data_IF_031771750742
#
_entry.id   IF_031771750742
#
_cell.length_a   1.000
_cell.length_b   1.000
_cell.length_c   1.000
_cell.angle_alpha   90.00
_cell.angle_beta   90.00
_cell.angle_gamma   90.00
#
_symmetry.space_group_name_H-M   'P 1'
#
loop_
_entity.id
_entity.type
_entity.pdbx_description
1 polymer ?
#
# COMPACT_ATOMS: atom_id res chain seq x y z
N UNK A 1 -22.12 -16.92 -3.13
CA UNK A 1 -21.54 -15.60 -2.74
C UNK A 1 -21.59 -14.91 -3.69
N UNK A 2 -21.63 -12.97 -3.82
CA UNK A 2 -21.32 -12.20 -4.73
C UNK A 2 -19.89 -12.05 -5.08
N UNK A 3 -19.82 -12.38 -6.30
CA UNK A 3 -18.31 -12.17 -6.83
C UNK A 3 -17.89 -10.55 -6.74
N UNK A 4 -16.30 -11.01 -6.14
CA UNK A 4 -15.96 -9.55 -5.55
C UNK A 4 -15.16 -8.95 -7.09
N UNK A 5 -14.95 -7.58 -7.13
CA UNK A 5 -14.69 -7.14 -8.81
C UNK A 5 -13.33 -6.06 -8.44
N UNK A 6 -12.64 -6.05 -7.05
CA UNK A 6 -11.68 -4.83 -7.05
C UNK A 6 -10.12 -6.52 -7.15
N UNK A 7 -9.94 -5.53 -8.07
CA UNK A 7 -8.19 -6.08 -8.38
C UNK A 7 -7.16 -5.62 -7.57
N UNK A 8 -6.92 -4.10 -7.13
CA UNK A 8 -5.97 -3.81 -5.85
C UNK A 8 -6.74 -3.67 -4.73
N UNK A 9 -6.21 -4.17 -3.60
CA UNK A 9 -6.64 -3.67 -2.05
C UNK A 9 -5.42 -2.75 -1.57
N UNK A 10 -5.57 -1.59 -1.25
CA UNK A 10 -4.94 -1.04 -0.63
C UNK A 10 -5.51 -1.26 1.18
N UNK A 11 -4.44 -0.96 2.30
CA UNK A 11 -4.74 -1.13 3.60
C UNK A 11 -3.77 -0.95 4.64
N UNK A 12 -3.63 -0.79 5.67
CA UNK A 12 -2.27 -0.57 6.57
C UNK A 12 -2.42 -2.18 7.09
N UNK A 13 -1.56 -2.26 8.24
CA UNK A 13 -0.95 -3.45 8.94
C UNK A 13 -2.17 -3.64 10.21
N UNK A 14 -2.81 -2.75 10.41
CA UNK A 14 -3.70 -2.49 11.42
C UNK A 14 -5.12 -3.12 10.73
N UNK A 15 -5.41 -2.52 9.67
CA UNK A 15 -6.69 -3.05 8.69
C UNK A 15 -6.56 -4.36 8.36
N UNK A 16 -5.29 -4.88 7.72
CA UNK A 16 -4.94 -6.04 7.40
C UNK A 16 -4.87 -7.05 8.72
N UNK A 17 -4.72 -7.12 9.92
CA UNK A 17 -4.66 -7.77 10.80
C UNK A 17 -5.97 -8.12 11.34
N UNK A 18 -6.88 -6.61 11.05
CA UNK A 18 -8.57 -7.25 11.63
C UNK A 18 -8.79 -7.91 10.80
N UNK A 19 -8.62 -7.45 9.35
CA UNK A 19 -9.25 -8.33 8.25
C UNK A 19 -8.78 -9.98 8.46
N UNK A 20 -7.79 -10.02 9.08
CA UNK A 20 -7.68 -11.18 8.93
C UNK A 20 -8.28 -12.34 10.51
N UNK A 21 -8.23 -11.37 11.80
CA UNK A 21 -8.82 -11.92 12.44
C UNK A 21 -10.52 -12.27 11.81
N UNK A 22 -11.13 -11.05 11.45
CA UNK A 22 -12.83 -11.72 10.90
C UNK A 22 -12.76 -12.67 9.97
N UNK A 23 -12.16 -13.32 8.77
CA UNK A 23 -12.02 -13.96 8.37
C UNK A 23 -11.57 -15.45 8.92
N UNK A 24 -11.20 -15.16 10.39
CA UNK A 24 -10.63 -16.33 10.87
C UNK A 24 -9.34 -16.99 10.49
N UNK A 25 -8.61 -16.01 9.62
CA UNK A 25 -7.55 -16.72 9.53
C UNK A 25 -6.03 -16.87 10.36
N UNK A 26 -6.56 -16.69 11.43
CA UNK A 26 -5.14 -17.21 13.19
C UNK A 26 -3.95 -16.65 12.53
N UNK A 27 -3.66 -15.63 11.55
CA UNK A 27 -2.08 -15.14 11.39
C UNK A 27 -2.63 -13.46 11.73
N UNK A 28 -1.01 -12.99 12.58
CA UNK A 28 -1.05 -11.67 12.72
C UNK A 28 0.09 -10.78 11.28
N UNK A 29 0.87 -12.04 10.57
CA UNK A 29 1.81 -11.64 10.01
C UNK A 29 1.29 -11.18 8.20
N UNK A 30 1.73 -9.82 8.58
CA UNK A 30 1.42 -9.19 7.56
C UNK A 30 1.61 -9.65 5.61
N UNK A 31 2.69 -10.47 5.80
CA UNK A 31 3.04 -10.92 4.08
C UNK A 31 2.10 -12.04 4.23
N UNK A 32 1.45 -13.02 5.37
CA UNK A 32 0.82 -13.88 5.06
C UNK A 32 -0.60 -13.58 4.68
N UNK A 33 -1.14 -12.51 5.75
CA UNK A 33 -2.34 -11.96 5.02
C UNK A 33 -2.53 -11.37 3.89
N UNK A 34 -1.22 -10.61 3.32
CA UNK A 34 -1.24 -9.75 2.06
C UNK A 34 -1.51 -11.09 0.80
N UNK A 35 -0.69 -12.10 1.01
CA UNK A 35 -1.11 -13.27 0.62
C UNK A 35 -2.03 -13.91 -0.19
N UNK A 36 -2.87 -14.33 1.75
CA UNK A 36 -4.21 -14.67 1.44
C UNK A 36 -5.46 -13.64 0.75
N UNK A 37 -5.18 -12.43 0.93
CA UNK A 37 -5.75 -11.54 -0.04
C UNK A 37 -5.63 -11.60 -1.21
N UNK A 38 -4.44 -11.50 -1.90
CA UNK A 38 -4.39 -11.90 -2.99
C UNK A 38 -5.06 -12.94 -3.95
N UNK A 39 -4.65 -14.30 -3.29
CA UNK A 39 -5.89 -15.54 -3.91
C UNK A 39 -7.02 -14.94 -3.35
N UNK A 40 -7.67 -14.27 -2.51
CA UNK A 40 -9.51 -14.26 -2.98
C UNK A 40 -9.92 -14.33 -4.08
N UNK A 41 -11.44 -15.07 -4.25
CA UNK A 41 -11.99 -14.83 -5.74
C UNK A 41 -12.41 -13.86 -6.16
N UNK A 42 -12.07 -13.33 -7.47
CA UNK A 42 -12.20 -12.49 -8.27
C UNK A 42 -13.24 -12.80 -9.48
N UNK A 43 -14.27 -11.97 -9.84
CA UNK A 43 -15.30 -12.38 -10.41
C UNK A 43 -15.09 -12.61 -12.00
N UNK A 44 -13.95 -11.75 -12.25
CA UNK A 44 -13.51 -12.09 -13.62
C UNK A 44 -12.60 -13.30 -13.89
N UNK A 45 -12.25 -14.36 -12.80
CA UNK A 45 -11.29 -15.27 -12.68
C UNK A 45 -9.93 -14.99 -14.06
N UNK A 46 -9.56 -13.73 -14.68
CA UNK A 46 -8.66 -13.92 -15.72
C UNK A 46 -7.82 -12.88 -15.08
N UNK A 47 -7.76 -12.34 -13.89
CA UNK A 47 -6.75 -11.58 -13.44
C UNK A 47 -6.44 -11.99 -11.95
N UNK A 48 -5.27 -12.20 -11.01
CA UNK A 48 -4.87 -12.23 -9.40
C UNK A 48 -5.46 -10.95 -8.88
N UNK A 49 -5.55 -11.08 -7.86
CA UNK A 49 -5.78 -9.86 -6.93
C UNK A 49 -4.42 -9.45 -6.30
N UNK A 50 -3.90 -7.46 -6.82
CA UNK A 50 -2.89 -7.46 -6.03
C UNK A 50 -3.43 -6.76 -4.61
N UNK A 51 -2.68 -7.39 -3.62
CA UNK A 51 -2.77 -6.28 -2.72
C UNK A 51 -1.48 -5.84 -1.92
N UNK A 52 -1.68 -4.79 -1.63
CA UNK A 52 -0.42 -3.44 -1.20
C UNK A 52 -0.81 -2.92 0.26
N UNK A 53 0.04 -3.58 1.27
CA UNK A 53 -0.39 -3.17 2.77
C UNK A 53 1.01 -2.07 3.31
N UNK A 54 0.75 -0.75 3.81
CA UNK A 54 1.89 -0.20 4.21
C UNK A 54 1.64 -0.47 5.72
N UNK A 55 3.06 -0.04 6.43
CA UNK A 55 3.31 -0.74 7.69
C UNK A 55 4.34 0.84 8.26
N UNK A 56 3.41 1.97 8.15
CA UNK A 56 4.55 3.17 8.83
C UNK A 56 5.64 3.19 8.55
N UNK A 57 6.68 2.91 9.54
CA UNK A 57 8.34 3.17 9.17
C UNK A 57 8.43 1.47 8.67
N UNK A 58 8.08 0.56 8.43
CA UNK A 58 8.00 -0.97 8.20
C UNK A 58 8.10 -0.75 7.05
N UNK A 59 8.51 -1.44 6.08
CA UNK A 59 8.62 -1.91 4.55
C UNK A 59 7.31 -2.32 4.26
N UNK A 60 6.71 -1.81 2.78
CA UNK A 60 5.27 -2.10 2.18
C UNK A 60 5.78 -3.68 1.79
N UNK A 61 3.96 -4.24 1.57
CA UNK A 61 4.11 -5.52 1.61
C UNK A 61 3.27 -5.38 0.32
N UNK A 62 3.95 -6.33 -0.49
CA UNK A 62 2.93 -5.73 -2.01
C UNK A 62 2.67 -7.35 -1.75
N UNK A 63 1.51 -8.16 -2.12
CA UNK A 63 1.22 -9.79 -2.41
C UNK A 63 0.38 -9.82 -4.22
N UNK A 64 1.21 -10.77 -4.65
CA UNK A 64 1.05 -10.63 -6.32
C UNK A 64 1.39 -11.58 -6.39
N UNK A 65 0.48 -12.75 -7.63
CA UNK A 65 0.70 -13.63 -8.09
C UNK A 65 0.82 -14.90 -7.24
N UNK A 66 0.59 -14.79 -5.99
CA UNK A 66 1.10 -15.64 -5.25
C UNK A 66 2.51 -15.52 -4.77
N UNK A 67 2.70 -14.76 -4.98
CA UNK A 67 4.64 -13.95 -4.03
C UNK A 67 3.89 -12.92 -3.27
N UNK A 68 5.08 -12.73 -2.30
CA UNK A 68 5.03 -11.52 -1.32
C UNK A 68 6.25 -10.61 -2.14
N UNK A 69 6.42 -9.48 -1.61
CA UNK A 69 8.00 -8.61 -2.02
C UNK A 69 7.37 -7.90 -1.04
N UNK A 70 8.38 -7.24 -0.54
CA UNK A 70 8.97 -6.37 0.36
C UNK A 70 9.49 -4.97 -0.07
N UNK A 71 9.12 -3.73 0.16
CA UNK A 71 9.62 -2.60 -0.40
C UNK A 71 9.91 -1.59 0.82
N UNK A 72 11.20 -1.10 0.99
CA UNK A 72 11.68 -0.62 2.30
C UNK A 72 11.20 0.68 1.83
N UNK A 73 10.71 1.63 3.05
CA UNK A 73 10.25 3.03 3.36
C UNK A 73 11.49 3.72 3.52
N UNK A 74 11.52 5.13 2.64
CA UNK A 74 12.86 6.13 3.21
C UNK A 74 12.44 6.20 4.75
N UNK A 75 13.20 6.44 5.58
CA UNK A 75 12.87 6.54 7.14
C UNK A 75 13.18 8.02 7.15
N UNK A 76 12.47 8.41 7.95
CA UNK A 76 12.89 10.06 8.28
C UNK A 76 13.27 10.54 10.09
N UNK A 77 13.89 10.62 10.16
CA UNK A 77 14.38 11.55 11.26
C UNK A 77 12.68 11.71 12.30
N UNK A 78 12.14 11.62 13.46
CA UNK A 78 11.04 11.87 13.98
C UNK A 78 10.95 13.30 14.43
N UNK A 79 11.95 14.33 14.05
CA UNK A 79 11.63 15.80 14.10
C UNK A 79 11.30 16.46 12.93
N UNK A 80 11.74 15.60 12.01
CA UNK A 80 10.59 16.17 10.63
C UNK A 80 9.22 15.42 10.19
N UNK A 81 8.90 14.60 11.10
CA UNK A 81 7.34 14.17 11.16
C UNK A 81 6.68 15.04 11.88
N UNK A 82 5.81 15.77 11.02
CA UNK A 82 5.11 16.89 11.22
C UNK A 82 3.77 16.44 11.42
N UNK A 83 2.71 15.53 10.69
CA UNK A 83 1.55 15.34 10.66
C UNK A 83 1.60 14.05 9.83
N UNK A 84 0.95 12.59 10.59
CA UNK A 84 1.10 11.52 9.86
C UNK A 84 -0.69 10.99 8.98
N UNK A 85 -1.23 11.97 9.27
CA UNK A 85 -2.62 12.00 8.91
C UNK A 85 -1.98 12.16 6.55
N UNK A 86 -3.25 11.76 6.46
CA UNK A 86 -3.13 11.34 4.89
C UNK A 86 -1.45 10.27 4.39
N UNK A 87 -1.13 10.30 5.21
CA UNK A 87 0.11 9.60 4.21
C UNK A 87 -0.07 8.30 3.60
N UNK A 88 -1.47 7.57 4.25
CA UNK A 88 -1.81 6.30 3.41
C UNK A 88 -2.65 6.93 1.91
N UNK A 89 -3.17 8.04 2.18
CA UNK A 89 -3.97 8.68 0.60
C UNK A 89 -3.41 9.21 0.18
N UNK A 90 -1.76 9.70 0.37
CA UNK A 90 -0.92 10.31 0.14
C UNK A 90 0.15 9.01 -0.78
N UNK A 91 0.42 8.19 -0.32
CA UNK A 91 0.83 6.69 -0.80
C UNK A 91 0.18 6.29 -1.82
N UNK A 92 -1.12 6.12 -1.53
CA UNK A 92 -2.04 5.69 -2.81
C UNK A 92 -2.49 6.63 -3.78
N UNK A 93 -2.29 7.89 -3.86
CA UNK A 93 -2.36 8.57 -4.79
C UNK A 93 -1.02 8.69 -5.60
N UNK A 94 0.70 8.89 -4.88
CA UNK A 94 1.99 8.44 -5.67
C UNK A 94 1.43 6.89 -6.37
N UNK A 95 1.02 5.94 -5.69
CA UNK A 95 0.97 4.91 -6.28
C UNK A 95 0.25 4.76 -8.06
N UNK A 96 -1.14 5.42 -7.47
CA UNK A 96 -1.68 5.25 -8.69
C UNK A 96 -1.34 6.40 -10.03
N UNK A 97 -0.42 7.31 -9.65
CA UNK A 97 0.13 7.81 -10.67
C UNK A 97 1.29 7.52 -11.18
N UNK A 98 1.41 6.50 -10.86
CA UNK A 98 2.99 5.54 -11.63
C UNK A 98 1.51 4.92 -12.27
N UNK A 99 0.84 4.12 -11.92
CA UNK A 99 -0.09 2.85 -12.40
C UNK A 99 -0.70 2.93 -13.60
N UNK A 100 -1.29 4.51 -13.44
CA UNK A 100 -2.01 5.22 -14.83
C UNK A 100 -0.92 4.68 -15.68
N UNK A 101 0.13 5.04 -15.56
CA UNK A 101 0.84 5.23 -17.09
C UNK A 101 1.37 4.20 -17.16
N UNK A 102 1.25 2.96 -16.96
CA UNK A 102 1.35 1.77 -17.01
C UNK A 102 3.15 1.11 -16.50
N UNK A 103 3.43 1.54 -15.63
CA UNK A 103 4.97 1.34 -14.99
C UNK A 103 4.46 0.17 -13.96
N UNK A 104 5.85 0.10 -13.56
CA UNK A 104 5.86 -1.05 -12.71
C UNK A 104 5.43 -1.08 -11.51
N UNK A 105 4.94 -2.45 -10.71
CA UNK A 105 4.48 -2.10 -9.23
C UNK A 105 5.49 -1.69 -8.19
N UNK A 106 6.94 -2.13 -8.73
CA UNK A 106 7.71 -1.77 -7.82
C UNK A 106 7.86 0.11 -8.40
N UNK A 107 7.72 0.79 -8.98
CA UNK A 107 8.19 2.09 -9.38
C UNK A 107 6.08 3.17 -8.67
N UNK A 108 5.21 1.95 -8.89
CA UNK A 108 4.27 2.66 -8.18
C UNK A 108 4.43 2.84 -6.46
N UNK A 109 4.85 1.42 -6.10
CA UNK A 109 5.20 1.57 -4.43
C UNK A 109 6.29 2.86 -4.31
N UNK A 110 7.34 2.63 -5.20
CA UNK A 110 8.26 3.97 -5.14
C UNK A 110 7.53 5.60 -4.98
N UNK A 111 6.90 5.71 -5.61
CA UNK A 111 6.11 6.93 -5.59
C UNK A 111 4.99 6.81 -4.56
N UNK A 112 4.26 5.67 -4.40
CA UNK A 112 3.41 6.34 -2.84
C UNK A 112 4.48 6.37 -1.91
N UNK A 113 5.51 5.40 -1.44
CA UNK A 113 6.48 6.01 -0.45
C UNK A 113 7.18 7.16 -0.66
N UNK A 114 7.39 7.78 -2.28
CA UNK A 114 7.94 9.44 -1.48
C UNK A 114 6.94 10.37 -1.64
N UNK A 115 5.59 10.12 -2.11
CA UNK A 115 4.19 11.06 -1.89
C UNK A 115 4.21 10.90 -0.38
N UNK A 116 3.94 9.53 0.64
CA UNK A 116 3.88 10.02 1.38
C UNK A 116 4.94 10.40 2.63
N UNK A 117 6.31 10.38 2.41
CA UNK A 117 7.49 11.11 2.99
C UNK A 117 7.29 12.56 2.60
N UNK A 118 6.87 13.03 1.33
CA UNK A 118 6.23 14.26 1.26
C UNK A 118 5.43 15.04 2.38
N UNK A 119 4.51 14.24 2.36
CA UNK A 119 2.96 14.93 2.78
C UNK A 119 3.78 14.58 4.67
N UNK A 120 3.93 13.76 5.06
CA UNK A 120 4.36 13.91 6.54
C UNK A 120 5.02 14.65 7.26
N UNK A 121 5.61 15.62 6.45
CA UNK A 121 6.51 16.36 6.35
C UNK A 121 6.03 17.75 6.70
N UNK A 122 5.04 17.53 5.82
CA UNK A 122 4.18 19.40 5.93
C UNK A 122 3.04 19.22 7.08
N UNK A 123 2.45 20.17 7.17
CA UNK A 123 0.93 20.48 8.26
C UNK A 123 -0.13 20.22 7.25
N UNK A 124 -1.04 18.80 7.43
CA UNK A 124 -2.37 18.91 6.69
C UNK A 124 -1.54 18.22 5.28
N UNK A 125 -2.75 18.22 4.34
CA UNK A 125 -2.96 17.49 3.17
C UNK A 125 -1.78 18.25 2.19
N UNK A 126 -1.01 19.06 2.20
CA UNK A 126 -0.01 19.89 1.31
C UNK A 126 0.81 19.38 0.81
N UNK A 127 1.39 20.20 -0.67
CA UNK A 127 2.29 19.55 -1.02
C UNK A 127 2.99 20.65 -1.91
N UNK A 128 4.25 20.63 -2.15
CA UNK A 128 5.27 21.52 -3.25
C UNK A 128 4.08 21.99 -4.42
N UNK A 129 4.93 23.20 -4.86
CA UNK A 129 4.28 23.53 -6.56
C UNK A 129 4.37 22.18 -6.99
N UNK A 130 5.80 21.79 -7.45
CA UNK A 130 6.52 20.48 -8.18
C UNK A 130 6.55 19.64 -7.32
N UNK A 131 6.64 17.81 -7.88
CA UNK A 131 6.78 16.77 -7.39
C UNK A 131 8.69 17.07 -7.78
N UNK A 132 9.59 16.50 -6.32
CA UNK A 132 10.71 15.60 -7.68
C UNK A 132 10.72 14.61 -6.46
N UNK A 133 10.67 13.94 -8.15
CA UNK A 133 10.24 12.49 -8.32
C UNK A 133 10.58 12.07 -9.90
N UNK A 134 11.94 11.13 -9.55
CA UNK A 134 12.45 10.59 -10.80
C UNK A 134 12.56 8.95 -11.31
#
# INVERSE_FOLDING_TARGET
MPKRRFFYIFGNETEARIFSKVRGWETENVEEIALKISQLPLASGKQKRIAVITQGADPVVVAEDGKVKTFPVILLPKEKLVDTNGAGDAFVGGFLSQLVQGKSIEDCVKAGCYAANVIIQQSGCTYPEKPDFN
#
